data_IF_358281340503
#
_entry.id   IF_358281340503
#
_cell.length_a   1.000
_cell.length_b   1.000
_cell.length_c   1.000
_cell.angle_alpha   90.00
_cell.angle_beta   90.00
_cell.angle_gamma   90.00
#
_symmetry.space_group_name_H-M   'P 1'
#
loop_
_entity.id
_entity.type
_entity.pdbx_description
1 polymer ?
#
# COMPACT_ATOMS: atom_id res chain seq x y z
N UNK A 1 -7.55 31.00 4.42
CA UNK A 1 -8.25 29.99 5.61
C UNK A 1 -7.72 28.58 5.51
N UNK A 2 -7.35 28.03 6.24
CA UNK A 2 -7.03 25.98 5.73
C UNK A 2 -8.50 25.69 6.67
N UNK A 3 -9.18 25.36 5.51
CA UNK A 3 -10.36 24.46 5.38
C UNK A 3 -9.94 22.85 5.92
N UNK A 4 -10.26 22.15 6.96
CA UNK A 4 -10.14 21.06 7.17
C UNK A 4 -11.10 20.16 7.04
N UNK A 5 -10.64 19.13 5.78
CA UNK A 5 -11.37 17.86 5.76
C UNK A 5 -11.32 16.94 6.96
N UNK A 6 -13.01 16.91 7.14
CA UNK A 6 -13.19 15.74 8.63
C UNK A 6 -13.29 14.14 8.02
N UNK A 7 -12.63 13.54 8.20
CA UNK A 7 -12.96 12.02 8.27
C UNK A 7 -14.22 11.82 8.85
N UNK A 8 -15.15 10.89 8.24
CA UNK A 8 -16.13 10.44 8.74
C UNK A 8 -15.94 8.84 9.57
N UNK A 9 -14.39 8.43 10.03
CA UNK A 9 -14.28 7.43 10.47
C UNK A 9 -12.61 7.80 10.61
N UNK A 10 -11.66 6.40 11.43
CA UNK A 10 -10.45 6.73 11.92
C UNK A 10 -9.87 6.61 10.79
N UNK A 11 -8.73 6.91 10.61
CA UNK A 11 -7.82 6.91 8.95
C UNK A 11 -6.81 5.71 9.57
N UNK A 12 -6.20 4.70 8.45
CA UNK A 12 -5.24 3.53 8.89
C UNK A 12 -4.11 3.92 7.97
N UNK A 13 -4.07 4.42 6.92
CA UNK A 13 -3.01 4.11 5.85
C UNK A 13 -2.98 5.08 4.93
N UNK A 14 -2.88 6.41 5.29
CA UNK A 14 -2.83 7.32 3.95
C UNK A 14 -1.95 7.57 3.05
N UNK A 15 -1.98 7.39 1.92
CA UNK A 15 -1.04 8.06 0.82
C UNK A 15 -1.61 8.66 -0.28
N UNK A 16 -0.85 9.38 -1.19
CA UNK A 16 -1.31 9.92 -2.48
C UNK A 16 -1.47 9.20 -3.50
N UNK A 17 -2.77 9.15 -4.52
CA UNK A 17 -2.74 8.58 -5.66
C UNK A 17 -3.30 9.41 -6.50
N UNK A 18 -2.37 9.69 -7.44
CA UNK A 18 -2.10 11.23 -8.50
C UNK A 18 -3.16 12.47 -6.98
N UNK A 19 -3.61 13.14 -7.52
CA UNK A 19 -4.27 14.69 -6.92
C UNK A 19 -6.01 14.26 -5.24
N UNK A 20 -5.67 12.86 -5.50
CA UNK A 20 -6.42 11.90 -4.23
C UNK A 20 -5.92 11.82 -3.11
N UNK A 21 -6.15 11.98 -2.34
CA UNK A 21 -5.40 11.64 -0.55
C UNK A 21 -6.04 10.22 -0.52
N UNK A 22 -5.93 9.28 -0.23
CA UNK A 22 -6.38 7.73 -0.21
C UNK A 22 -5.89 6.97 1.25
N UNK A 23 -6.95 6.50 1.44
CA UNK A 23 -6.73 5.59 3.22
C UNK A 23 -6.70 3.96 2.31
N UNK A 24 -5.65 3.65 2.07
CA UNK A 24 -5.91 2.42 1.16
C UNK A 24 -6.38 1.75 1.93
N UNK A 25 -5.78 0.84 3.43
CA UNK A 25 -6.81 -0.18 4.32
C UNK A 25 -7.89 0.77 4.66
N UNK A 26 -7.96 1.83 4.88
CA UNK A 26 -9.28 1.74 5.54
C UNK A 26 -10.64 2.03 4.48
N UNK A 27 -10.42 1.95 3.12
CA UNK A 27 -11.38 1.86 2.11
C UNK A 27 -11.74 3.04 2.05
N UNK A 28 -10.95 4.37 1.80
CA UNK A 28 -11.56 5.55 1.56
C UNK A 28 -10.48 6.53 1.00
N UNK A 29 -12.00 7.61 -0.03
CA UNK A 29 -10.64 8.56 -0.53
C UNK A 29 -11.15 10.20 -0.65
N UNK A 30 -10.36 10.89 -0.39
CA UNK A 30 -10.46 12.32 -0.82
C UNK A 30 -10.41 13.00 -1.73
N UNK A 31 -10.75 13.67 -2.75
CA UNK A 31 -10.75 14.22 -3.91
C UNK A 31 -9.66 15.66 -3.06
N UNK A 32 -9.38 16.75 -4.00
CA UNK A 32 -8.99 17.94 -3.38
C UNK A 32 -9.51 19.17 -3.43
N UNK A 33 -11.02 18.67 -3.61
CA UNK A 33 -12.17 19.62 -3.33
C UNK A 33 -13.24 19.17 -1.86
N UNK A 34 -12.60 18.05 -1.38
CA UNK A 34 -12.54 17.78 0.10
C UNK A 34 -13.53 16.61 0.04
N UNK A 35 -14.24 15.68 -0.96
CA UNK A 35 -15.38 15.26 -0.94
C UNK A 35 -14.77 14.02 -0.68
N UNK A 36 -15.45 13.56 0.47
CA UNK A 36 -14.94 12.38 0.38
C UNK A 36 -15.38 10.71 0.02
N UNK A 37 -15.13 9.82 -0.37
CA UNK A 37 -15.70 8.70 -1.27
C UNK A 37 -15.00 7.10 -0.64
N UNK A 38 -15.82 5.94 -0.25
CA UNK A 38 -16.14 4.91 -0.01
C UNK A 38 -15.65 4.18 -1.59
N UNK A 39 -14.22 3.16 -1.40
CA UNK A 39 -13.81 2.28 -2.22
C UNK A 39 -13.97 0.71 -1.65
N UNK A 40 -14.96 0.68 -0.92
CA UNK A 40 -15.96 -0.67 -0.48
C UNK A 40 -14.64 -1.99 -0.62
N UNK A 41 -13.34 -1.68 0.03
CA UNK A 41 -12.56 -3.11 0.12
C UNK A 41 -12.29 -3.21 1.56
N UNK A 42 -12.52 -4.33 2.02
CA UNK A 42 -12.04 -5.00 3.38
C UNK A 42 -10.91 -6.30 2.97
N UNK A 43 -9.61 -5.64 3.37
CA UNK A 43 -8.32 -6.31 3.43
C UNK A 43 -8.16 -7.68 4.55
N UNK A 44 -8.99 -7.67 5.71
CA UNK A 44 -9.19 -8.13 6.87
C UNK A 44 -8.04 -7.01 7.84
N UNK A 45 -8.62 -7.69 9.07
CA UNK A 45 -7.90 -6.94 10.20
C UNK A 45 -6.52 -7.05 10.36
N UNK A 46 -5.76 -7.86 9.71
CA UNK A 46 -4.17 -8.05 9.70
C UNK A 46 -3.51 -6.77 9.30
N UNK A 47 -3.58 -6.03 8.30
CA UNK A 47 -3.38 -5.09 7.27
C UNK A 47 -3.37 -3.83 7.98
N UNK A 48 -2.38 -2.68 8.68
CA UNK A 48 -2.15 -1.73 9.28
C UNK A 48 -1.63 -0.35 8.54
N UNK A 49 -0.94 -1.31 7.03
CA UNK A 49 0.01 0.05 6.73
C UNK A 49 -0.50 -0.47 4.99
N UNK A 50 -0.45 1.15 4.33
CA UNK A 50 -0.63 0.63 2.64
C UNK A 50 0.49 1.89 2.07
N UNK A 51 0.93 1.63 0.87
CA UNK A 51 1.65 2.49 -0.02
C UNK A 51 0.35 2.62 -1.59
N UNK A 52 0.79 3.25 -2.54
CA UNK A 52 0.89 3.53 -3.66
C UNK A 52 2.10 3.79 -5.05
N UNK A 53 1.82 3.27 -5.60
CA UNK A 53 2.46 3.30 -6.83
C UNK A 53 2.50 4.66 -7.84
N UNK A 54 3.38 4.90 -8.13
CA UNK A 54 3.09 6.57 -9.06
C UNK A 54 2.73 6.76 -9.72
N UNK A 55 2.17 5.50 -10.71
CA UNK A 55 1.33 5.61 -11.25
C UNK A 55 -0.69 6.16 -10.85
N UNK A 56 -0.72 5.98 -9.52
CA UNK A 56 -1.72 5.29 -8.68
C UNK A 56 -2.87 4.00 -9.23
N UNK A 57 -2.22 3.39 -10.16
CA UNK A 57 -2.70 1.70 -10.24
C UNK A 57 -2.45 0.72 -9.62
N UNK A 58 -0.96 0.13 -9.18
CA UNK A 58 -0.65 -0.47 -8.23
C UNK A 58 -1.29 0.01 -6.28
N UNK A 59 -1.37 -1.08 -5.49
CA UNK A 59 -1.26 -0.23 -3.84
C UNK A 59 -0.38 -2.09 -3.47
N UNK A 60 0.07 -1.83 -2.45
CA UNK A 60 0.39 -2.90 -1.63
C UNK A 60 -0.68 -2.22 0.03
N UNK A 61 -1.13 -3.21 0.22
CA UNK A 61 -1.35 -3.42 1.87
C UNK A 61 -0.88 -4.40 2.98
N UNK A 62 -0.33 -3.50 3.87
CA UNK A 62 0.80 -5.15 4.76
C UNK A 62 0.64 -4.84 6.10
N UNK A 63 0.81 -5.93 7.02
CA UNK A 63 1.21 -5.76 7.99
C UNK A 63 2.69 -4.98 8.61
N UNK A 64 2.68 -4.06 9.08
CA UNK A 64 4.17 -3.36 9.79
C UNK A 64 4.92 -4.11 10.56
N UNK A 65 4.21 -5.01 11.45
CA UNK A 65 4.55 -5.70 12.18
C UNK A 65 4.13 -7.34 11.53
N UNK A 66 4.74 -8.18 10.86
CA UNK A 66 4.16 -9.07 10.60
C UNK A 66 4.81 -9.54 8.99
N UNK A 67 4.29 -10.77 8.93
CA UNK A 67 4.55 -11.56 7.73
C UNK A 67 3.81 -11.35 6.57
N UNK A 68 2.74 -10.53 6.41
CA UNK A 68 1.69 -10.91 5.54
C UNK A 68 1.51 -9.34 4.37
N UNK A 69 1.73 -9.28 3.34
CA UNK A 69 1.47 -8.34 2.53
C UNK A 69 0.58 -8.39 1.23
N UNK A 70 -0.23 -7.41 0.85
CA UNK A 70 -1.17 -8.22 -0.63
C UNK A 70 -0.77 -7.26 -1.74
N UNK A 71 0.00 -7.65 -2.78
CA UNK A 71 -0.12 -6.20 -3.70
C UNK A 71 -1.48 -6.69 -4.79
N UNK A 72 -2.05 -5.16 -4.96
CA UNK A 72 -3.60 -5.28 -5.84
C UNK A 72 -3.11 -4.03 -6.95
N UNK A 73 -4.21 -4.41 -7.70
CA UNK A 73 -4.77 -3.58 -9.29
C UNK A 73 -5.92 -3.31 -8.87
N UNK A 74 -5.99 -1.74 -8.52
CA UNK A 74 -7.11 -1.23 -8.33
C UNK A 74 -7.74 -1.73 -7.01
N UNK A 75 -9.17 -2.40 -7.09
CA UNK A 75 -9.47 -3.43 -5.92
C UNK A 75 -9.04 -4.65 -6.22
N UNK A 76 -8.11 -5.52 -7.38
CA UNK A 76 -8.06 -6.76 -7.55
C UNK A 76 -6.95 -6.95 -6.90
N UNK A 77 -6.63 -8.63 -6.45
CA UNK A 77 -5.39 -8.52 -5.49
C UNK A 77 -4.64 -9.40 -6.50
N UNK A 78 -3.52 -9.35 -7.15
CA UNK A 78 -2.64 -9.39 -8.28
C UNK A 78 -1.57 -10.22 -7.79
N UNK A 79 -1.10 -10.10 -6.06
CA UNK A 79 0.02 -10.82 -5.41
C UNK A 79 -0.29 -11.03 -3.65
N UNK A 80 -0.16 -12.25 -2.98
CA UNK A 80 0.08 -12.23 -2.11
C UNK A 80 1.80 -12.10 -1.73
N UNK A 81 2.27 -11.47 -0.86
CA UNK A 81 3.37 -11.49 -0.55
C UNK A 81 3.88 -11.42 0.84
N UNK A 82 4.92 -12.48 1.14
CA UNK A 82 5.70 -13.28 2.72
C UNK A 82 7.07 -12.73 2.67
N UNK A 83 7.42 -12.79 3.91
CA UNK A 83 8.60 -12.37 4.09
C UNK A 83 9.00 -13.47 5.38
N UNK A 84 10.15 -13.44 5.55
CA UNK A 84 10.69 -14.15 6.99
C UNK A 84 9.55 -14.33 8.20
N UNK A 85 9.56 -15.11 8.84
CA UNK A 85 9.01 -14.75 10.10
C UNK A 85 10.15 -14.30 11.39
N UNK A 86 11.46 -14.44 10.87
CA UNK A 86 12.63 -14.41 11.43
C UNK A 86 12.21 -12.87 11.73
N UNK A 87 12.28 -12.17 13.13
CA UNK A 87 12.40 -11.09 13.07
C UNK A 87 11.19 -10.00 13.04
N UNK A 88 10.43 -10.50 12.44
CA UNK A 88 9.47 -9.90 11.32
C UNK A 88 8.29 -8.81 12.60
N UNK A 89 8.40 -9.51 13.90
CA UNK A 89 7.71 -8.24 14.97
C UNK A 89 8.41 -7.16 15.56
N UNK A 90 9.48 -7.34 15.35
CA UNK A 90 10.79 -6.36 15.53
C UNK A 90 11.28 -5.20 15.06
N UNK A 91 10.84 -5.34 13.36
CA UNK A 91 11.15 -4.50 12.47
C UNK A 91 9.79 -4.12 11.66
N UNK A 92 9.59 -2.90 10.66
CA UNK A 92 8.74 -2.27 9.90
C UNK A 92 8.93 -3.52 8.77
N UNK A 93 7.86 -3.95 7.88
CA UNK A 93 7.98 -4.59 7.02
C UNK A 93 8.55 -3.51 5.43
N UNK A 94 9.70 -4.01 4.77
CA UNK A 94 9.92 -3.12 3.93
C UNK A 94 9.54 -3.23 2.73
N UNK A 95 8.18 -2.41 2.41
CA UNK A 95 8.04 -2.33 1.15
C UNK A 95 7.83 -0.82 0.31
N UNK A 96 8.23 -0.64 -0.82
CA UNK A 96 8.25 0.40 -1.57
C UNK A 96 7.60 -0.14 -2.98
N UNK A 97 6.89 1.01 -3.58
CA UNK A 97 6.81 1.26 -5.18
C UNK A 97 7.07 2.32 -5.78
N UNK A 98 7.53 1.95 -6.85
CA UNK A 98 8.40 2.82 -7.56
C UNK A 98 8.43 3.00 -9.08
N UNK A 99 9.11 3.59 -9.73
CA UNK A 99 8.93 3.55 -11.54
C UNK A 99 10.25 3.48 -11.57
N UNK A 100 10.48 2.68 -12.69
CA UNK A 100 12.01 3.15 -13.14
C UNK A 100 11.85 3.71 -14.43
N UNK A 101 13.53 4.29 -15.17
CA UNK A 101 13.24 5.17 -16.15
C UNK A 101 12.30 4.84 -17.57
N UNK A 102 12.42 3.70 -17.86
CA UNK A 102 11.73 3.33 -18.96
C UNK A 102 10.22 3.17 -18.50
N UNK A 103 8.88 3.62 -17.48
CA UNK A 103 8.29 3.61 -17.78
C UNK A 103 7.66 2.06 -16.54
N UNK A 104 8.48 0.95 -16.24
CA UNK A 104 7.98 -0.14 -15.64
C UNK A 104 8.03 0.61 -14.09
N UNK A 105 6.73 0.19 -13.68
CA UNK A 105 6.68 0.20 -12.04
C UNK A 105 7.28 -1.00 -11.26
N UNK A 106 7.90 -1.08 -10.53
CA UNK A 106 8.69 -2.32 -9.84
C UNK A 106 8.23 -2.01 -7.91
N UNK A 107 7.93 -2.96 -7.50
CA UNK A 107 7.65 -3.14 -6.36
C UNK A 107 9.56 -3.62 -5.30
N UNK A 108 9.52 -2.92 -4.59
CA UNK A 108 10.88 -3.32 -3.60
C UNK A 108 10.44 -3.57 -2.11
N UNK A 109 10.58 -4.63 -2.07
CA UNK A 109 9.85 -5.79 -0.62
C UNK A 109 11.15 -6.50 -0.43
N UNK A 110 11.07 -7.21 1.07
CA UNK A 110 11.62 -8.16 1.52
C UNK A 110 10.92 -9.42 1.17
N UNK A 111 11.83 -10.21 0.62
CA UNK A 111 11.50 -11.67 0.88
C UNK A 111 11.34 -12.70 1.48
N UNK A 112 11.25 -13.97 1.71
CA UNK A 112 11.18 -14.87 3.07
C UNK A 112 12.87 -15.29 2.85
N UNK A 113 13.21 -14.80 2.29
CA UNK A 113 15.20 -15.12 2.61
C UNK A 113 15.93 -13.46 3.21
N UNK A 114 16.03 -13.97 4.61
CA UNK A 114 16.57 -12.45 5.35
C UNK A 114 17.53 -11.91 4.59
N UNK A 115 18.12 -10.84 5.08
CA UNK A 115 19.02 -9.86 4.83
C UNK A 115 19.05 -9.28 3.36
N UNK A 116 17.84 -9.54 2.43
CA UNK A 116 17.99 -9.40 0.65
C UNK A 116 16.75 -8.27 0.67
N UNK A 117 17.19 -7.51 -0.09
CA UNK A 117 15.58 -7.07 -0.87
C UNK A 117 15.61 -7.28 -2.10
N UNK A 118 14.11 -7.94 -2.59
CA UNK A 118 13.80 -8.09 -3.83
C UNK A 118 13.34 -6.88 -4.78
N UNK A 119 13.70 -6.31 -5.72
CA UNK A 119 13.16 -5.52 -6.64
C UNK A 119 12.66 -6.70 -7.80
N UNK A 120 11.29 -6.28 -8.24
CA UNK A 120 10.44 -6.85 -8.92
C UNK A 120 9.52 -6.04 -10.32
N UNK A 121 9.03 -6.60 -11.19
CA UNK A 121 8.29 -5.60 -11.72
C UNK A 121 7.22 -6.30 -11.22
N UNK A 122 6.43 -4.95 -11.21
CA UNK A 122 4.92 -5.33 -10.66
C UNK A 122 3.78 -6.08 -11.00
N UNK A 123 4.20 -5.47 -12.28
CA UNK A 123 2.89 -6.77 -13.61
C UNK A 123 3.29 -8.21 -13.35
N UNK A 124 4.68 -8.49 -13.51
CA UNK A 124 5.01 -9.72 -13.88
C UNK A 124 5.87 -10.56 -12.56
N UNK A 125 6.51 -10.34 -11.76
CA UNK A 125 6.95 -10.79 -10.65
C UNK A 125 8.84 -10.42 -11.31
#
# INVERSE_FOLDING_TARGET
>A
MLEWVKSTAPVRSLAWRGDELVDVVGGRVWSSDGVERRTAVDHGPAFDRGAVSPSGRYSVVYAERGTEARLLEGTHLLRELTRSPDHAEDYDYPVALGILRDGREVLIHCPEECNVLQIEDVASG
#
